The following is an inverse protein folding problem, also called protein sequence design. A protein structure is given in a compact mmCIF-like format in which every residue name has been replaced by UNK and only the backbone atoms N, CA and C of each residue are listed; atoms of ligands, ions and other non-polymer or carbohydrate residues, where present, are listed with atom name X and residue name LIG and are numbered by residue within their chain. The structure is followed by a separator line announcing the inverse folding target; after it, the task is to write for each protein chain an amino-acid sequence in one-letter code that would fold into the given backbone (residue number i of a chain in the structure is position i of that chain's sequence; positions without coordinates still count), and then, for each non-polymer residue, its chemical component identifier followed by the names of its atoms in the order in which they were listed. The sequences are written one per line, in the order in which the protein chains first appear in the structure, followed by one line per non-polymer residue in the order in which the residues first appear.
data_IF_863385307659
#
_entry.id   IF_863385307659
#
_cell.length_a   1.000
_cell.length_b   1.000
_cell.length_c   1.000
_cell.angle_alpha   90.00
_cell.angle_beta   90.00
_cell.angle_gamma   90.00
#
_symmetry.space_group_name_H-M   'P 1'
#
loop_
_entity.id
_entity.type
_entity.pdbx_description
1 polymer ?
#
# COMPACT_ATOMS: atom_id res chain seq x y z
N UNK A 1 -4.56 -12.99 2.96
CA UNK A 1 -5.08 -11.68 3.27
C UNK A 1 -5.34 -11.66 2.18
N UNK A 2 -6.21 -10.27 2.30
CA UNK A 2 -6.89 -9.45 0.70
C UNK A 2 -5.90 -8.53 0.09
N UNK A 3 -6.51 -8.44 -1.19
CA UNK A 3 -5.64 -7.59 -2.18
C UNK A 3 -6.48 -6.97 -2.72
N UNK A 4 -6.44 -5.31 -2.07
CA UNK A 4 -7.08 -4.11 -1.56
C UNK A 4 -6.65 -3.14 -2.87
N UNK A 5 -7.29 -2.45 -4.03
CA UNK A 5 -6.73 -1.56 -5.14
C UNK A 5 -6.57 0.05 -4.22
N UNK A 6 -5.86 0.27 -4.09
CA UNK A 6 -6.02 2.10 -3.63
C UNK A 6 -6.93 3.08 -3.60
N UNK A 7 -7.11 2.91 -4.95
CA UNK A 7 -8.71 3.77 -5.63
C UNK A 7 -10.18 2.99 -5.22
N UNK A 8 -9.79 2.35 -4.22
CA UNK A 8 -11.09 1.89 -3.79
C UNK A 8 -11.28 2.28 -2.17
N UNK A 9 -9.97 2.32 -1.39
CA UNK A 9 -10.28 2.88 -0.20
C UNK A 9 -10.25 4.34 -0.08
N UNK A 10 -9.35 4.95 -1.25
CA UNK A 10 -9.68 6.36 -1.78
C UNK A 10 -11.04 6.59 -1.62
N UNK A 11 -12.09 6.30 -2.22
CA UNK A 11 -13.26 6.44 -2.86
C UNK A 11 -14.24 5.73 -1.32
N UNK A 12 -13.68 5.30 -0.59
CA UNK A 12 -13.95 4.76 0.86
C UNK A 12 -15.15 3.63 0.51
N UNK A 13 -14.69 2.83 -0.81
CA UNK A 13 -15.72 1.49 -0.86
C UNK A 13 -15.26 0.28 0.35
N UNK A 14 -14.45 0.46 0.75
CA UNK A 14 -13.29 -0.45 1.39
C UNK A 14 -13.45 0.01 3.11
N UNK A 15 -13.32 -0.48 3.62
CA UNK A 15 -13.30 -0.66 5.59
C UNK A 15 -11.85 -0.89 5.54
N UNK A 16 -9.99 -0.53 5.35
CA UNK A 16 -9.01 -1.20 5.66
C UNK A 16 -9.16 -1.89 7.22
N UNK A 17 -9.74 -1.02 8.09
CA UNK A 17 -10.11 -1.63 9.92
C UNK A 17 -10.72 -3.02 9.80
N UNK A 18 -11.08 -3.63 8.86
CA UNK A 18 -12.15 -4.69 8.74
C UNK A 18 -11.03 -6.22 8.48
N UNK A 19 -10.15 -5.66 8.05
CA UNK A 19 -8.94 -6.67 8.14
C UNK A 19 -7.38 -6.91 8.81
N UNK A 20 -7.29 -8.29 9.24
CA UNK A 20 -6.28 -8.71 9.87
C UNK A 20 -4.55 -8.12 9.32
N UNK A 21 -4.96 -8.52 7.56
CA UNK A 21 -3.34 -8.64 7.16
C UNK A 21 -4.20 -8.51 5.14
N UNK A 22 -3.65 -7.65 4.77
CA UNK A 22 -4.11 -7.02 3.66
C UNK A 22 -2.89 -6.31 2.96
N UNK A 23 -3.10 -6.27 1.53
CA UNK A 23 -1.97 -5.79 0.62
C UNK A 23 -2.82 -4.25 -0.90
N UNK A 24 -2.07 -3.25 -0.45
CA UNK A 24 -2.72 -2.59 -1.26
C UNK A 24 -2.23 -2.31 -2.73
N UNK A 25 -2.83 -2.38 -3.38
CA UNK A 25 -2.23 -2.02 -4.92
C UNK A 25 -2.54 -0.98 -5.67
N UNK A 26 -1.61 -0.21 -6.40
CA UNK A 26 -1.27 0.90 -7.45
C UNK A 26 -1.36 0.14 -8.70
N UNK A 27 -1.73 1.13 -9.42
CA UNK A 27 -1.18 0.92 -11.09
C UNK A 27 0.00 1.01 -10.98
N UNK A 28 1.01 0.34 -11.89
CA UNK A 28 2.39 0.59 -12.16
C UNK A 28 3.20 0.11 -12.95
N UNK A 29 1.97 -0.11 -14.08
CA UNK A 29 2.64 -0.65 -15.48
C UNK A 29 4.15 0.32 -15.46
N UNK A 30 3.91 1.61 -15.90
CA UNK A 30 4.60 2.48 -16.33
C UNK A 30 6.19 3.06 -14.67
N UNK A 31 5.67 2.82 -14.09
CA UNK A 31 6.19 2.37 -12.67
C UNK A 31 7.50 1.63 -12.54
N UNK A 32 7.21 0.70 -13.28
CA UNK A 32 7.82 -0.70 -12.76
C UNK A 32 8.84 -0.77 -14.03
N UNK A 33 8.99 -0.39 -15.06
CA UNK A 33 9.87 0.28 -16.01
C UNK A 33 11.05 0.93 -15.27
N UNK A 34 10.73 1.77 -14.56
CA UNK A 34 11.93 2.47 -13.97
C UNK A 34 12.92 1.07 -13.23
N UNK A 35 12.67 -0.22 -12.79
CA UNK A 35 13.16 -1.44 -12.51
C UNK A 35 13.25 -1.84 -10.90
N UNK A 36 12.02 -0.57 -10.18
CA UNK A 36 11.80 -0.13 -8.95
C UNK A 36 10.08 -0.23 -8.39
N UNK A 37 10.42 -1.06 -6.99
CA UNK A 37 8.81 -1.42 -6.88
C UNK A 37 8.57 -0.16 -5.75
N UNK A 38 7.29 -0.14 -4.89
CA UNK A 38 7.01 1.03 -3.77
C UNK A 38 8.00 1.00 -2.46
N UNK A 39 8.90 -0.04 -2.70
CA UNK A 39 9.76 0.06 -1.89
C UNK A 39 10.66 1.10 -1.84
N UNK A 40 11.27 1.26 -3.51
CA UNK A 40 12.39 1.58 -4.20
C UNK A 40 11.72 3.47 -4.14
N UNK A 41 10.49 3.11 -4.19
CA UNK A 41 10.29 4.80 -4.40
C UNK A 41 9.70 5.42 -3.25
N UNK A 42 10.21 4.81 -2.13
CA UNK A 42 9.81 5.53 -0.69
C UNK A 42 11.03 5.89 0.38
N UNK A 43 11.08 6.94 0.54
CA UNK A 43 11.85 7.32 2.14
C UNK A 43 11.49 7.80 3.29
N UNK A 44 10.92 6.95 4.19
CA UNK A 44 10.22 6.76 5.18
C UNK A 44 11.49 8.07 6.39
N UNK A 45 10.88 8.79 6.60
CA UNK A 45 11.11 10.28 7.58
C UNK A 45 10.99 9.88 8.85
N UNK A 46 10.04 8.88 9.57
CA UNK A 46 9.32 9.02 10.75
C UNK A 46 8.60 7.85 10.62
N UNK A 47 8.52 7.23 11.98
CA UNK A 47 7.68 5.49 11.59
C UNK A 47 7.10 5.90 13.44
N UNK A 48 5.89 5.59 13.94
CA UNK A 48 5.37 5.02 15.05
C UNK A 48 5.87 3.65 15.34
N UNK A 49 6.67 3.85 16.67
CA UNK A 49 7.16 2.59 17.70
C UNK A 49 6.12 1.24 17.53
N UNK A 50 6.89 0.13 17.36
CA UNK A 50 5.77 -0.78 17.55
C UNK A 50 6.07 -1.41 18.86
N UNK A 51 4.76 -1.60 19.43
CA UNK A 51 4.73 -2.67 20.42
C UNK A 51 4.80 -4.35 20.21
N UNK A 52 5.94 -4.67 20.16
CA UNK A 52 6.32 -5.86 20.00
C UNK A 52 6.12 -7.25 20.92
#
# INVERSE_FOLDING_TARGET
FEIIKAKDIIKKKVDIHTYDKFVVTIEGDELSRGGGGARCMTMPISRKAVNW
#
